data_IF_831101580054
#
_entry.id   IF_831101580054
#
_cell.length_a   1.000
_cell.length_b   1.000
_cell.length_c   1.000
_cell.angle_alpha   90.00
_cell.angle_beta   90.00
_cell.angle_gamma   90.00
#
_symmetry.space_group_name_H-M   'P 1'
#
loop_
_entity.id
_entity.type
_entity.pdbx_description
1 polymer ?
#
# COMPACT_ATOMS: atom_id res chain seq x y z
N UNK A 1 -0.45 16.66 -10.87
CA UNK A 1 -1.08 16.74 -11.65
C UNK A 1 -0.73 16.22 -13.15
N UNK A 2 -0.97 15.17 -13.76
CA UNK A 2 -0.99 14.52 -14.79
C UNK A 2 -1.97 14.61 -16.10
N UNK A 3 -1.43 15.20 -17.30
CA UNK A 3 -2.20 15.52 -17.90
C UNK A 3 -1.59 14.73 -19.43
N UNK A 4 -2.56 14.17 -20.74
CA UNK A 4 -2.56 13.69 -21.63
C UNK A 4 -3.52 14.04 -22.78
N UNK A 5 -2.71 14.04 -24.39
CA UNK A 5 -3.64 14.55 -25.18
C UNK A 5 -4.15 13.41 -25.78
N UNK A 6 -5.31 13.39 -26.82
CA UNK A 6 -5.42 12.86 -27.73
C UNK A 6 -5.73 13.50 -28.94
N UNK A 7 -5.25 12.80 -30.57
CA UNK A 7 -5.21 13.90 -31.11
C UNK A 7 -6.43 13.35 -32.30
N UNK A 8 -7.23 14.72 -32.73
CA UNK A 8 -8.18 14.31 -34.28
C UNK A 8 -8.03 14.75 -35.03
N UNK A 9 -7.67 13.96 -36.46
CA UNK A 9 -7.22 14.73 -37.69
C UNK A 9 -5.90 15.19 -36.96
N UNK A 10 -4.99 14.68 -36.41
CA UNK A 10 -3.79 15.07 -36.43
C UNK A 10 -3.49 16.34 -35.48
N UNK A 11 -4.81 16.83 -34.52
CA UNK A 11 -5.14 17.75 -33.72
C UNK A 11 -5.14 17.33 -32.12
N UNK A 12 -4.22 17.97 -31.27
CA UNK A 12 -4.61 17.06 -30.20
C UNK A 12 -5.94 18.34 -29.75
N UNK A 13 -6.65 17.77 -29.41
CA UNK A 13 -8.10 18.63 -28.81
C UNK A 13 -8.59 17.72 -28.14
N UNK A 14 -8.54 16.86 -27.95
CA UNK A 14 -8.80 16.18 -26.42
C UNK A 14 -7.72 16.12 -25.34
N UNK A 15 -8.16 16.98 -24.35
CA UNK A 15 -7.38 16.80 -22.77
C UNK A 15 -7.57 16.15 -21.86
N UNK A 16 -6.93 14.97 -21.77
CA UNK A 16 -7.05 13.74 -20.34
C UNK A 16 -6.47 14.43 -19.24
N UNK A 17 -6.99 15.11 -18.07
CA UNK A 17 -6.12 14.83 -16.99
C UNK A 17 -6.37 14.11 -15.86
N UNK A 18 -5.83 13.56 -14.61
CA UNK A 18 -5.75 12.98 -13.42
C UNK A 18 -4.98 12.82 -12.47
N UNK A 19 -5.93 13.50 -11.63
CA UNK A 19 -4.83 14.17 -10.09
C UNK A 19 -4.48 12.59 -9.13
N UNK A 20 -3.78 12.53 -8.53
CA UNK A 20 -3.29 11.65 -7.70
C UNK A 20 -4.08 11.46 -6.41
N UNK A 21 -4.68 12.55 -5.89
CA UNK A 21 -5.18 12.93 -4.66
C UNK A 21 -6.28 12.49 -4.61
N UNK A 22 -7.01 12.30 -5.95
CA UNK A 22 -8.32 11.91 -6.37
C UNK A 22 -9.21 10.43 -6.75
N UNK A 23 -7.63 9.09 -6.39
CA UNK A 23 -7.97 7.93 -6.85
C UNK A 23 -8.47 7.81 -5.59
N UNK A 24 -9.49 6.95 -5.73
CA UNK A 24 -9.76 6.02 -4.60
C UNK A 24 -9.85 4.27 -4.79
N UNK A 25 -10.66 3.78 -3.95
CA UNK A 25 -10.84 2.41 -3.89
C UNK A 25 -12.33 2.33 -3.85
N UNK A 26 -13.17 1.81 -4.62
CA UNK A 26 -14.54 1.32 -4.88
C UNK A 26 -14.70 -0.21 -4.63
N UNK A 27 -15.77 -0.10 -3.84
CA UNK A 27 -16.39 -1.63 -3.47
C UNK A 27 -15.85 -2.35 -2.69
N UNK A 28 -16.44 -3.72 -2.54
CA UNK A 28 -15.72 -4.61 -1.81
C UNK A 28 -14.77 -5.76 -1.78
N UNK A 29 -14.12 -6.41 -0.96
CA UNK A 29 -12.91 -6.94 -0.73
C UNK A 29 -13.14 -8.39 -2.23
N UNK A 30 -14.18 -8.94 -2.37
CA UNK A 30 -14.80 -9.21 -3.16
C UNK A 30 -14.52 -9.24 -4.61
N UNK A 31 -14.68 -7.65 -4.91
CA UNK A 31 -14.51 -7.11 -6.08
C UNK A 31 -14.16 -6.06 -5.86
N UNK A 32 -13.04 -5.75 -5.52
CA UNK A 32 -12.57 -4.47 -5.76
C UNK A 32 -12.22 -3.48 -6.89
N UNK A 33 -12.52 -2.20 -7.05
CA UNK A 33 -12.66 -1.32 -8.02
C UNK A 33 -11.39 -0.23 -8.01
N UNK A 34 -10.66 0.34 -8.51
CA UNK A 34 -9.88 1.24 -8.51
C UNK A 34 -10.51 2.60 -9.31
N UNK A 35 -11.12 3.42 -8.53
CA UNK A 35 -11.57 4.53 -8.95
C UNK A 35 -10.68 5.81 -9.59
N UNK A 36 -10.46 6.25 -11.08
CA UNK A 36 -9.99 7.07 -11.51
C UNK A 36 -10.89 8.30 -12.15
N UNK A 37 -10.73 9.50 -11.48
CA UNK A 37 -11.74 10.58 -11.63
C UNK A 37 -11.14 11.53 -12.67
N UNK A 38 -11.36 10.70 -14.05
CA UNK A 38 -10.62 11.25 -15.38
C UNK A 38 -11.17 12.60 -15.73
N UNK A 39 -10.56 13.76 -15.70
CA UNK A 39 -11.00 15.36 -16.23
C UNK A 39 -10.89 15.53 -17.47
N UNK A 40 -11.69 15.44 -18.68
CA UNK A 40 -12.18 15.72 -20.25
C UNK A 40 -11.94 17.40 -20.39
N UNK A 41 -11.56 17.75 -21.73
CA UNK A 41 -11.49 18.61 -21.96
C UNK A 41 -11.72 18.33 -23.52
N UNK A 42 -13.14 19.13 -24.34
CA UNK A 42 -12.83 18.83 -25.45
C UNK A 42 -12.92 19.97 -26.73
N UNK A 43 -11.76 20.29 -27.35
CA UNK A 43 -11.98 21.32 -28.42
C UNK A 43 -12.09 21.34 -29.64
N UNK A 44 -12.61 22.34 -30.62
CA UNK A 44 -13.04 22.08 -31.66
C UNK A 44 -11.33 21.32 -32.47
N UNK A 45 -11.99 20.73 -33.87
CA UNK A 45 -10.73 20.33 -34.14
C UNK A 45 -9.95 21.36 -35.33
N UNK A 46 -10.84 22.81 -35.41
CA UNK A 46 -10.55 23.76 -36.44
C UNK A 46 -11.56 24.94 -36.32
N UNK A 47 -10.97 25.97 -37.36
CA UNK A 47 -12.10 27.07 -37.60
C UNK A 47 -13.08 26.63 -38.60
N UNK A 48 -12.77 25.43 -39.70
CA UNK A 48 -13.68 24.67 -40.11
C UNK A 48 -14.72 23.80 -39.59
N UNK A 49 -15.96 23.76 -40.16
CA UNK A 49 -16.91 23.16 -39.17
C UNK A 49 -16.72 21.61 -39.76
N UNK A 50 -15.95 21.47 -40.05
CA UNK A 50 -15.66 20.11 -41.22
C UNK A 50 -15.02 18.78 -40.29
N UNK A 51 -14.43 19.34 -38.94
CA UNK A 51 -14.11 18.38 -38.23
C UNK A 51 -14.63 18.25 -36.95
N UNK A 52 -16.15 18.07 -37.09
CA UNK A 52 -16.74 17.64 -35.86
C UNK A 52 -16.51 16.46 -35.61
N UNK A 53 -16.44 16.35 -34.64
CA UNK A 53 -16.41 14.64 -33.80
C UNK A 53 -17.37 14.50 -32.41
N UNK A 54 -17.23 13.46 -32.29
CA UNK A 54 -18.08 12.83 -30.59
C UNK A 54 -16.97 11.88 -29.92
N UNK A 55 -16.62 12.08 -29.12
CA UNK A 55 -16.12 11.03 -27.92
C UNK A 55 -16.87 10.06 -27.72
N UNK A 56 -17.11 8.94 -28.71
CA UNK A 56 -18.49 7.94 -28.17
C UNK A 56 -17.68 7.12 -27.01
N UNK A 57 -16.13 6.87 -27.26
CA UNK A 57 -15.66 5.71 -25.89
C UNK A 57 -14.78 6.14 -25.45
N UNK A 58 -13.76 5.98 -24.22
CA UNK A 58 -12.67 6.25 -23.99
C UNK A 58 -12.54 4.88 -22.97
N UNK A 59 -10.87 4.31 -23.25
CA UNK A 59 -10.83 2.92 -23.07
C UNK A 59 -9.05 3.34 -22.63
N UNK A 60 -9.08 2.33 -21.50
CA UNK A 60 -7.89 2.49 -20.88
C UNK A 60 -6.91 1.37 -20.41
N UNK A 61 -5.65 1.54 -20.06
CA UNK A 61 -4.68 0.07 -19.60
C UNK A 61 -4.18 0.68 -18.49
N UNK A 62 -3.83 -0.08 -17.33
CA UNK A 62 -2.93 0.33 -16.01
C UNK A 62 -2.15 -0.41 -16.39
N UNK A 63 -0.72 0.15 -16.35
CA UNK A 63 0.80 -0.46 -16.23
C UNK A 63 1.44 0.04 -15.40
N UNK A 64 2.30 -1.05 -14.82
CA UNK A 64 3.52 -0.23 -13.82
C UNK A 64 4.80 -1.20 -13.87
N UNK A 65 6.02 -0.95 -13.65
CA UNK A 65 7.43 -1.85 -13.49
C UNK A 65 7.74 -2.31 -12.11
N UNK A 66 7.96 -3.43 -12.78
CA UNK A 66 8.44 -4.69 -13.31
C UNK A 66 6.91 -5.37 -14.24
N UNK A 67 5.96 -5.08 -13.49
CA UNK A 67 4.63 -5.53 -13.80
C UNK A 67 4.26 -6.10 -14.64
N UNK A 68 4.30 -4.90 -15.92
CA UNK A 68 3.72 -4.79 -17.05
C UNK A 68 2.23 -4.22 -17.17
N UNK A 69 1.24 -4.35 -18.06
CA UNK A 69 -0.25 -4.28 -17.37
C UNK A 69 -0.42 -5.19 -16.59
N UNK A 70 -1.44 -4.59 -15.93
CA UNK A 70 -2.00 -5.05 -14.91
C UNK A 70 -3.62 -5.47 -14.63
N UNK A 71 -3.90 -4.06 -15.43
CA UNK A 71 -5.23 -4.30 -15.42
C UNK A 71 -6.35 -2.86 -16.60
N UNK A 72 -7.22 -3.28 -16.81
CA UNK A 72 -8.02 -2.15 -17.55
C UNK A 72 -9.24 -1.34 -17.29
N UNK A 73 -9.69 -0.86 -18.42
CA UNK A 73 -11.17 -0.40 -17.79
C UNK A 73 -11.64 0.68 -19.18
N UNK A 74 -13.34 0.22 -18.95
CA UNK A 74 -13.95 1.07 -20.46
C UNK A 74 -14.35 2.35 -19.43
N UNK A 75 -14.86 3.74 -20.48
CA UNK A 75 -15.52 4.63 -19.91
C UNK A 75 -16.65 4.75 -20.94
N UNK A 76 -17.87 4.62 -20.77
CA UNK A 76 -18.74 4.29 -22.42
C UNK A 76 -19.91 4.04 -22.20
N UNK A 77 -21.12 4.08 -22.72
CA UNK A 77 -20.84 5.43 -23.67
C UNK A 77 -21.12 6.84 -22.98
N UNK A 78 -20.47 7.79 -24.13
CA UNK A 78 -20.02 9.33 -23.77
C UNK A 78 -20.86 9.87 -24.33
N UNK A 79 -20.45 9.65 -25.92
CA UNK A 79 -21.31 11.20 -26.38
C UNK A 79 -21.24 12.35 -26.36
N UNK A 80 -19.65 12.39 -26.21
CA UNK A 80 -19.50 13.96 -25.68
C UNK A 80 -19.18 14.35 -27.00
N UNK A 81 -19.03 16.15 -26.69
CA UNK A 81 -19.18 17.04 -28.32
C UNK A 81 -18.36 18.26 -27.63
N UNK A 82 -17.41 18.91 -28.87
CA UNK A 82 -16.67 19.55 -28.59
C UNK A 82 -17.65 20.88 -27.79
N UNK A 83 -17.02 21.46 -27.06
CA UNK A 83 -17.80 22.67 -26.17
C UNK A 83 -17.07 23.83 -26.67
N UNK A 84 -17.79 25.05 -27.13
CA UNK A 84 -17.17 26.45 -27.28
C UNK A 84 -16.67 27.26 -26.52
N UNK A 85 -17.09 26.95 -25.26
CA UNK A 85 -16.41 27.39 -23.89
C UNK A 85 -16.34 26.00 -23.43
N UNK A 86 -14.30 25.80 -23.57
CA UNK A 86 -14.56 24.34 -23.02
C UNK A 86 -13.83 24.49 -21.60
N UNK A 87 -15.09 23.31 -20.68
CA UNK A 87 -14.46 23.40 -19.59
C UNK A 87 -14.18 21.69 -19.05
N UNK A 88 -13.58 21.32 -18.24
CA UNK A 88 -13.64 20.09 -17.72
C UNK A 88 -14.85 19.27 -17.17
N UNK A 89 -14.99 18.36 -17.97
CA UNK A 89 -16.23 17.52 -17.38
C UNK A 89 -15.30 16.09 -16.71
N UNK A 90 -15.83 15.76 -15.48
CA UNK A 90 -15.51 14.82 -14.85
C UNK A 90 -15.97 13.62 -15.20
N UNK A 91 -15.27 12.25 -15.91
CA UNK A 91 -15.54 10.98 -16.13
C UNK A 91 -14.68 9.97 -14.95
N UNK A 92 -16.01 9.05 -14.96
CA UNK A 92 -15.89 8.26 -13.57
C UNK A 92 -14.96 7.22 -13.94
N UNK A 93 -13.74 6.51 -14.49
CA UNK A 93 -13.32 5.26 -15.01
C UNK A 93 -13.32 4.17 -13.52
N UNK A 94 -14.13 2.82 -13.37
CA UNK A 94 -13.85 2.04 -12.84
C UNK A 94 -13.00 0.88 -13.04
N UNK A 95 -11.50 0.56 -12.88
CA UNK A 95 -11.10 -0.16 -13.01
C UNK A 95 -10.87 -1.22 -12.04
N UNK A 96 -11.76 -2.36 -12.51
CA UNK A 96 -11.65 -3.68 -11.54
C UNK A 96 -10.63 -4.29 -11.61
N UNK A 97 -9.92 -4.74 -10.07
CA UNK A 97 -9.14 -5.75 -10.11
C UNK A 97 -9.11 -7.03 -9.01
N UNK A 98 -8.51 -7.98 -9.50
CA UNK A 98 -8.97 -9.17 -9.25
C UNK A 98 -7.93 -9.01 -7.77
N UNK A 99 -8.03 -10.34 -7.05
CA UNK A 99 -6.63 -10.52 -5.39
C UNK A 99 -5.54 -10.48 -6.08
N UNK A 100 -5.06 -10.98 -7.10
CA UNK A 100 -3.69 -11.27 -7.57
C UNK A 100 -3.22 -10.54 -8.21
N UNK A 101 -3.57 -9.69 -9.34
CA UNK A 101 -3.10 -8.39 -9.70
C UNK A 101 -2.80 -7.24 -8.59
N UNK A 102 -3.68 -6.99 -7.29
CA UNK A 102 -3.66 -6.32 -6.21
C UNK A 102 -2.18 -7.01 -5.88
N UNK A 103 -2.11 -7.70 -5.07
CA UNK A 103 -1.06 -8.83 -4.62
C UNK A 103 0.37 -8.31 -5.21
N UNK A 104 0.50 -8.37 -6.37
CA UNK A 104 1.33 -8.60 -7.34
C UNK A 104 1.70 -7.27 -7.33
N UNK A 105 0.50 -6.03 -7.06
CA UNK A 105 1.16 -4.81 -7.73
C UNK A 105 1.11 -3.92 -6.17
N UNK A 106 0.96 -4.73 -4.94
CA UNK A 106 1.65 -4.28 -3.49
C UNK A 106 2.93 -4.80 -3.58
N UNK A 107 3.14 -5.84 -3.75
CA UNK A 107 4.47 -6.49 -4.00
C UNK A 107 5.48 -5.56 -4.62
N UNK A 108 5.12 -5.08 -5.77
CA UNK A 108 6.29 -4.86 -6.64
C UNK A 108 6.45 -2.95 -6.02
N UNK A 109 5.41 -2.50 -5.74
CA UNK A 109 5.11 -1.64 -4.83
C UNK A 109 6.22 -1.38 -3.30
N UNK A 110 6.30 -2.73 -2.57
CA UNK A 110 7.57 -2.82 -1.47
C UNK A 110 7.02 -1.68 -0.34
N UNK A 111 5.80 -1.22 -0.25
CA UNK A 111 5.84 -0.33 0.73
C UNK A 111 5.47 1.25 0.24
N UNK A 112 6.34 1.34 -0.64
CA UNK A 112 6.31 2.93 -1.71
C UNK A 112 5.76 3.58 -1.91
N UNK A 113 5.62 4.55 -2.61
CA UNK A 113 4.02 5.66 -2.96
C UNK A 113 3.62 4.68 -4.48
N UNK A 114 2.41 4.40 -4.91
CA UNK A 114 1.93 3.69 -5.89
C UNK A 114 2.17 4.52 -6.97
N UNK A 115 2.80 3.83 -7.74
CA UNK A 115 3.40 4.27 -9.10
C UNK A 115 2.90 3.57 -10.81
N UNK A 116 1.99 3.85 -11.48
CA UNK A 116 1.43 3.30 -12.29
C UNK A 116 1.47 4.45 -13.68
N UNK A 117 1.11 3.44 -14.93
CA UNK A 117 0.94 4.41 -15.83
C UNK A 117 -0.30 4.04 -16.49
N UNK A 118 -1.03 5.17 -17.42
CA UNK A 118 -2.06 4.83 -18.04
C UNK A 118 -2.07 5.28 -19.15
N UNK A 119 -2.56 3.99 -20.39
CA UNK A 119 -2.59 4.21 -21.83
C UNK A 119 -4.03 4.29 -22.06
N UNK A 120 -3.98 5.43 -22.79
CA UNK A 120 -5.51 5.80 -23.29
C UNK A 120 -5.55 5.64 -24.64
N UNK A 121 -7.18 5.22 -25.05
CA UNK A 121 -7.62 5.00 -26.22
C UNK A 121 -8.62 5.45 -26.50
N UNK A 122 -9.26 6.57 -27.36
CA UNK A 122 -10.56 6.95 -27.53
C UNK A 122 -11.08 6.37 -28.62
N UNK A 123 -12.56 6.32 -29.03
CA UNK A 123 -13.21 6.02 -30.30
C UNK A 123 -14.12 7.02 -30.35
N UNK A 124 -13.89 7.56 -31.56
CA UNK A 124 -14.43 9.54 -31.84
C UNK A 124 -15.71 8.75 -33.43
N UNK A 125 -16.78 9.53 -33.42
CA UNK A 125 -17.63 9.50 -34.24
C UNK A 125 -17.34 10.94 -35.17
N UNK A 126 -17.26 10.38 -36.38
CA UNK A 126 -17.08 12.01 -37.27
C UNK A 126 -18.51 11.95 -37.90
N UNK A 127 -19.39 12.90 -37.58
CA UNK A 127 -20.80 12.97 -38.33
C UNK A 127 -20.65 13.07 -39.98
N UNK A 128 -20.01 13.92 -40.22
CA UNK A 128 -19.66 14.35 -41.93
C UNK A 128 -19.10 13.12 -42.69
N UNK A 129 -18.13 12.58 -41.95
CA UNK A 129 -17.71 11.61 -42.69
C UNK A 129 -18.24 9.82 -42.45
N UNK A 130 -19.14 10.00 -41.78
CA UNK A 130 -20.05 8.54 -41.83
C UNK A 130 -19.37 7.83 -40.77
N UNK A 131 -18.03 7.72 -40.44
CA UNK A 131 -17.11 7.14 -39.89
C UNK A 131 -16.45 6.86 -38.24
N UNK A 132 -16.21 6.18 -37.70
CA UNK A 132 -15.51 5.74 -36.66
C UNK A 132 -13.95 6.18 -36.49
N UNK A 133 -13.39 6.55 -35.68
CA UNK A 133 -11.83 6.91 -35.56
C UNK A 133 -11.14 6.11 -34.42
N UNK A 134 -10.35 5.45 -34.47
CA UNK A 134 -9.41 5.45 -32.93
C UNK A 134 -8.68 6.15 -32.78
N UNK A 135 -8.28 7.09 -31.69
CA UNK A 135 -6.94 7.52 -31.42
C UNK A 135 -6.90 7.67 -30.51
N UNK A 136 -5.70 7.89 -29.96
CA UNK A 136 -4.51 7.34 -28.78
C UNK A 136 -3.74 8.72 -28.38
N UNK A 137 -2.93 8.87 -26.97
CA UNK A 137 -2.54 9.43 -26.59
C UNK A 137 -1.16 10.15 -27.04
N UNK A 138 -1.31 11.03 -27.39
CA UNK A 138 -0.07 11.57 -28.70
C UNK A 138 1.37 11.68 -27.57
N UNK A 139 1.21 11.95 -26.02
CA UNK A 139 2.20 11.93 -25.69
C UNK A 139 2.46 10.61 -24.87
N UNK A 140 1.95 9.20 -25.33
CA UNK A 140 2.01 7.65 -24.60
C UNK A 140 1.53 7.66 -23.35
N UNK A 141 1.88 7.90 -22.24
CA UNK A 141 0.89 7.31 -20.87
C UNK A 141 0.85 8.42 -20.04
N UNK A 142 -0.64 8.63 -19.38
CA UNK A 142 -0.36 9.18 -18.23
C UNK A 142 0.12 8.42 -16.77
N UNK A 143 0.94 9.56 -16.43
CA UNK A 143 2.20 8.80 -14.98
C UNK A 143 1.27 9.35 -14.11
N UNK A 144 1.27 8.56 -12.84
CA UNK A 144 0.68 8.64 -11.52
C UNK A 144 1.20 8.23 -10.63
N UNK A 145 1.68 9.39 -9.90
CA UNK A 145 2.47 8.80 -8.49
C UNK A 145 0.94 8.98 -7.38
N UNK A 146 0.90 7.79 -6.46
CA UNK A 146 -0.23 8.06 -5.26
C UNK A 146 0.40 7.57 -4.74
N UNK A 147 0.55 9.40 -3.14
CA UNK A 147 1.27 8.88 -2.07
C UNK A 147 1.09 7.90 -1.47
N UNK A 148 1.72 7.01 -0.99
CA UNK A 148 1.69 5.83 0.00
C UNK A 148 0.47 6.17 0.97
N UNK A 149 0.53 6.97 1.91
CA UNK A 149 -0.56 7.39 3.21
C UNK A 149 -1.68 7.32 2.14
N UNK A 150 -2.15 8.31 1.19
CA UNK A 150 -3.22 8.14 0.31
C UNK A 150 -3.61 6.77 -0.11
N UNK A 151 -2.77 6.26 -0.77
CA UNK A 151 -2.75 4.68 -1.20
C UNK A 151 -3.63 3.39 -0.45
N UNK A 152 -3.05 3.96 1.42
CA UNK A 152 -3.39 3.18 2.09
C UNK A 152 -4.47 3.50 2.92
N UNK A 153 -5.12 4.93 3.15
CA UNK A 153 -6.04 5.64 3.35
C UNK A 153 -7.15 5.40 2.59
N UNK A 154 -7.00 6.10 1.62
CA UNK A 154 -8.16 5.73 0.40
C UNK A 154 -8.66 4.89 -0.58
N UNK A 155 -7.66 4.01 -0.62
CA UNK A 155 -7.48 2.96 -1.79
C UNK A 155 -7.39 1.26 -1.56
N UNK A 156 -6.61 1.07 -0.03
CA UNK A 156 -6.58 -0.05 0.42
C UNK A 156 -7.73 -0.48 1.34
N UNK A 157 -8.04 0.50 1.64
CA UNK A 157 -9.14 0.86 2.91
C UNK A 157 -10.64 0.11 2.66
N UNK A 158 -10.34 0.89 1.49
CA UNK A 158 -12.09 1.31 0.89
C UNK A 158 -12.55 -0.08 0.34
N UNK A 159 -11.66 -1.11 0.10
CA UNK A 159 -11.73 -2.24 -0.54
C UNK A 159 -11.50 -3.59 0.84
N UNK A 160 -11.62 -3.07 2.00
CA UNK A 160 -11.31 -4.14 2.85
C UNK A 160 -10.66 -4.81 2.88
N UNK A 161 -9.15 -4.53 1.90
CA UNK A 161 -8.22 -6.03 1.60
C UNK A 161 -7.12 -5.05 2.19
N UNK A 162 -7.40 -4.30 3.36
CA UNK A 162 -6.48 -4.38 4.60
C UNK A 162 -6.50 -6.14 4.92
N UNK A 163 -5.56 -6.45 4.68
CA UNK A 163 -4.60 -7.49 5.11
C UNK A 163 -4.15 -6.87 6.70
N UNK A 164 -4.95 -6.21 7.54
CA UNK A 164 -4.44 -5.35 8.74
C UNK A 164 -5.38 -6.84 9.29
N UNK A 165 -4.36 -6.99 10.41
CA UNK A 165 -4.84 -7.89 11.16
C UNK A 165 -4.92 -6.69 12.19
N UNK A 166 -5.93 -6.31 12.74
CA UNK A 166 -6.22 -5.52 13.92
C UNK A 166 -5.43 -6.30 15.45
N UNK A 167 -4.53 -6.01 15.94
CA UNK A 167 -4.81 -6.68 17.47
C UNK A 167 -4.75 -5.83 18.52
N UNK A 168 -5.87 -6.16 18.93
CA UNK A 168 -6.39 -5.30 19.87
C UNK A 168 -5.59 -5.88 21.02
N UNK A 169 -4.53 -4.54 22.01
CA UNK A 169 -4.05 -5.05 23.07
C UNK A 169 -4.35 -3.85 24.43
N UNK A 170 -4.82 -4.55 24.84
CA UNK A 170 -5.12 -3.49 26.19
C UNK A 170 -4.19 -3.42 27.18
N UNK A 171 -4.12 -2.27 27.34
CA UNK A 171 -3.08 -1.91 28.25
C UNK A 171 -4.12 -1.21 29.59
N UNK A 172 -3.90 -1.81 30.81
CA UNK A 172 -4.69 -1.70 32.17
C UNK A 172 -4.24 -0.05 32.31
N UNK A 173 -5.11 0.66 33.31
CA UNK A 173 -4.62 2.03 33.67
C UNK A 173 -3.98 2.15 34.67
N UNK A 174 -3.09 0.73 35.52
CA UNK A 174 -2.22 0.60 36.35
C UNK A 174 -0.83 1.43 36.01
N UNK A 175 0.24 1.43 36.81
CA UNK A 175 1.61 1.56 36.27
C UNK A 175 1.95 0.81 36.06
N UNK A 176 1.69 -0.88 36.10
CA UNK A 176 2.75 -1.86 35.12
C UNK A 176 1.64 -1.77 33.96
N UNK A 177 0.67 -1.09 33.23
CA UNK A 177 0.15 -0.91 32.16
C UNK A 177 0.69 -0.06 31.13
N UNK A 178 1.05 1.01 32.25
CA UNK A 178 2.04 2.23 31.48
C UNK A 178 3.53 1.55 31.14
N UNK A 179 4.07 0.77 32.10
CA UNK A 179 5.24 0.07 31.50
C UNK A 179 5.26 -0.70 30.28
N UNK A 180 3.81 -1.56 30.25
CA UNK A 180 3.76 -2.28 28.83
C UNK A 180 3.51 -1.02 27.98
N UNK A 181 2.88 -0.04 27.75
CA UNK A 181 2.68 0.57 26.68
C UNK A 181 4.03 1.64 26.31
N UNK A 182 5.06 1.70 27.05
CA UNK A 182 6.02 2.25 27.06
C UNK A 182 7.20 1.53 26.29
N UNK A 183 6.79 0.28 26.54
CA UNK A 183 7.88 -0.87 25.46
C UNK A 183 7.09 -1.03 24.27
N UNK A 184 5.58 -1.54 24.56
CA UNK A 184 5.32 -1.68 23.22
C UNK A 184 5.20 -0.46 22.22
N UNK A 185 5.57 0.72 22.59
CA UNK A 185 5.51 1.98 21.88
C UNK A 185 7.05 1.48 20.69
N UNK A 186 7.91 0.84 21.07
CA UNK A 186 8.81 0.03 20.26
C UNK A 186 8.35 -1.39 19.24
N UNK A 187 7.37 -1.36 19.60
CA UNK A 187 6.73 -2.61 18.82
C UNK A 187 6.50 -1.97 17.52
N UNK A 188 5.40 -0.44 17.93
CA UNK A 188 4.89 0.48 16.42
C UNK A 188 6.07 0.81 15.82
N UNK A 189 7.48 1.18 16.88
CA UNK A 189 8.57 1.97 16.20
C UNK A 189 8.88 0.92 14.98
N UNK A 190 9.09 -0.55 15.63
CA UNK A 190 9.64 -2.01 14.67
C UNK A 190 8.85 -1.79 13.15
N UNK A 191 7.05 -1.47 13.57
CA UNK A 191 6.64 -1.67 12.10
C UNK A 191 6.73 -0.23 11.62
N UNK A 192 6.80 0.79 11.54
CA UNK A 192 7.57 2.00 10.51
C UNK A 192 8.82 1.32 9.93
N UNK A 193 9.74 0.68 10.84
CA UNK A 193 11.13 -0.12 10.18
C UNK A 193 10.66 -0.78 8.98
N UNK A 194 9.66 -1.67 9.43
CA UNK A 194 9.34 -2.86 8.97
C UNK A 194 8.98 -2.21 7.20
N UNK A 195 7.91 -1.09 7.42
CA UNK A 195 7.13 -0.71 5.85
C UNK A 195 8.22 -0.20 5.02
N UNK A 196 9.37 0.74 5.42
CA UNK A 196 10.34 1.56 5.23
C UNK A 196 11.39 0.53 4.67
N UNK A 197 11.00 -1.13 4.70
CA UNK A 197 12.00 -1.77 4.14
C UNK A 197 13.30 -2.20 5.12
N UNK A 198 13.62 -1.74 6.36
CA UNK A 198 14.56 -2.16 7.10
C UNK A 198 14.56 -3.01 8.28
N UNK A 199 14.82 -4.06 7.77
CA UNK A 199 14.26 -5.51 8.19
C UNK A 199 15.37 -5.53 9.54
N UNK A 200 16.64 -5.95 9.22
CA UNK A 200 17.18 -5.88 10.54
C UNK A 200 16.85 -4.94 11.70
N UNK A 201 16.23 -3.65 11.41
CA UNK A 201 16.25 -2.35 12.66
C UNK A 201 15.18 -2.85 12.89
N UNK A 202 14.05 -3.52 12.46
CA UNK A 202 12.51 -4.57 12.72
C UNK A 202 12.94 -5.24 14.17
N UNK A 203 14.47 -6.86 13.56
CA UNK A 203 14.47 -7.29 14.69
C UNK A 203 15.31 -6.79 16.09
N UNK A 204 16.06 -5.72 16.01
CA UNK A 204 17.02 -4.79 17.11
C UNK A 204 15.77 -4.47 17.70
N UNK A 205 15.18 -3.07 17.13
CA UNK A 205 13.80 -2.88 17.96
C UNK A 205 13.05 -3.58 18.79
N UNK A 206 12.61 -4.27 17.96
CA UNK A 206 11.76 -5.57 18.88
C UNK A 206 12.52 -6.46 20.21
N UNK A 207 13.75 -6.57 19.93
CA UNK A 207 14.66 -7.11 21.18
C UNK A 207 14.64 -5.93 22.18
N UNK A 208 14.77 -4.60 22.05
CA UNK A 208 15.22 -3.38 22.55
C UNK A 208 13.76 -3.24 23.75
N UNK A 209 12.30 -3.79 22.74
CA UNK A 209 11.19 -3.66 23.62
C UNK A 209 10.94 -4.56 24.46
N UNK A 210 11.74 -6.01 24.73
CA UNK A 210 11.43 -6.80 25.29
C UNK A 210 12.74 -6.44 26.57
N UNK A 211 13.78 -5.46 26.48
CA UNK A 211 14.86 -5.20 27.29
C UNK A 211 13.85 -3.68 28.11
N UNK A 212 13.59 -3.29 27.46
CA UNK A 212 12.28 -2.04 27.99
C UNK A 212 11.32 -2.46 29.04
N UNK A 213 10.88 -3.63 28.76
CA UNK A 213 9.64 -4.40 29.55
C UNK A 213 10.43 -4.87 30.88
N UNK A 214 11.56 -5.48 30.23
CA UNK A 214 12.33 -6.36 31.61
C UNK A 214 12.95 -5.20 32.61
N UNK A 215 13.62 -3.93 32.16
CA UNK A 215 13.93 -2.84 32.92
C UNK A 215 12.87 -2.61 33.70
N UNK A 216 11.69 -2.13 33.20
CA UNK A 216 10.21 -1.43 34.02
C UNK A 216 9.96 -2.44 35.28
N UNK A 217 10.27 -3.96 34.74
CA UNK A 217 9.86 -4.69 36.31
C UNK A 217 11.10 -5.20 37.40
N UNK A 218 12.24 -4.30 36.97
CA UNK A 218 13.57 -4.32 38.01
C UNK A 218 14.46 -5.55 37.38
N UNK A 219 14.31 -5.81 36.38
CA UNK A 219 15.28 -6.88 35.56
C UNK A 219 16.41 -5.88 34.56
N UNK A 220 17.61 -6.38 35.36
CA UNK A 220 18.38 -5.79 34.16
C UNK A 220 18.32 -6.62 32.41
N UNK A 221 17.86 -7.57 32.48
CA UNK A 221 17.94 -8.15 31.34
C UNK A 221 16.90 -9.15 31.06
N UNK A 222 16.20 -9.07 29.87
CA UNK A 222 14.82 -9.98 29.28
C UNK A 222 15.23 -11.51 29.70
N UNK A 223 15.61 -12.04 30.94
CA UNK A 223 16.07 -12.95 30.94
C UNK A 223 14.75 -14.15 31.50
N UNK A 224 15.01 -15.71 31.23
CA UNK A 224 14.30 -16.58 31.04
C UNK A 224 13.38 -16.30 32.38
N UNK A 225 14.34 -16.33 33.39
CA UNK A 225 13.56 -16.11 34.84
C UNK A 225 12.19 -14.87 35.23
N UNK A 226 12.52 -13.62 34.10
CA UNK A 226 11.86 -12.88 34.06
C UNK A 226 10.80 -12.47 33.66
N UNK A 227 10.70 -13.74 32.23
CA UNK A 227 9.36 -13.76 31.59
C UNK A 227 8.49 -14.82 32.00
N UNK A 228 9.12 -16.40 32.50
CA UNK A 228 8.47 -16.98 34.16
C UNK A 228 7.35 -16.44 34.74
N UNK A 229 7.85 -15.01 35.18
CA UNK A 229 7.07 -14.03 35.76
C UNK A 229 5.59 -13.64 35.75
N UNK A 230 5.36 -13.67 34.33
CA UNK A 230 3.99 -13.15 33.39
C UNK A 230 3.24 -14.53 33.64
N UNK A 231 3.73 -15.53 34.24
CA UNK A 231 3.20 -16.73 33.91
C UNK A 231 2.81 -17.70 35.55
N UNK A 232 3.38 -17.18 36.55
CA UNK A 232 3.13 -17.31 37.98
C UNK A 232 2.10 -17.82 38.70
N UNK A 233 1.14 -17.66 37.84
CA UNK A 233 -0.49 -17.87 38.36
C UNK A 233 -1.07 -19.08 36.91
N UNK A 234 -0.24 -19.39 35.77
CA UNK A 234 -0.79 -20.40 35.08
C UNK A 234 -0.29 -21.84 35.44
N UNK A 235 -1.10 -22.91 34.84
CA UNK A 235 -1.09 -24.01 34.71
C UNK A 235 0.71 -24.70 34.43
N UNK A 236 1.35 -25.56 35.17
CA UNK A 236 2.80 -25.92 34.62
C UNK A 236 3.25 -25.69 33.21
N UNK A 237 2.12 -26.70 32.91
CA UNK A 237 2.55 -26.83 31.25
C UNK A 237 2.51 -25.58 30.57
N UNK A 238 1.50 -25.20 30.72
CA UNK A 238 1.29 -23.91 29.81
C UNK A 238 2.54 -22.45 30.20
N UNK A 239 2.99 -22.42 31.14
CA UNK A 239 3.43 -21.79 31.72
C UNK A 239 4.90 -22.20 31.11
N UNK A 240 5.28 -23.72 30.49
CA UNK A 240 6.58 -23.93 30.27
C UNK A 240 6.65 -23.72 28.54
N UNK A 241 5.46 -23.91 28.19
CA UNK A 241 4.92 -23.81 26.53
C UNK A 241 5.06 -21.98 26.31
N UNK A 242 4.44 -21.50 27.14
CA UNK A 242 4.48 -20.32 26.90
C UNK A 242 6.24 -19.19 27.17
N UNK A 243 6.62 -20.00 27.86
CA UNK A 243 8.32 -19.64 28.34
C UNK A 243 8.83 -19.96 27.07
N UNK A 244 8.93 -21.27 26.02
CA UNK A 244 9.32 -21.70 25.48
C UNK A 244 9.37 -20.65 24.03
N UNK A 245 8.37 -20.13 24.07
CA UNK A 245 7.77 -19.82 22.94
C UNK A 245 8.74 -17.68 22.83
N UNK A 246 8.71 -17.46 24.37
CA UNK A 246 8.99 -16.23 24.42
C UNK A 246 10.98 -16.46 24.31
N UNK A 247 11.75 -16.95 24.57
CA UNK A 247 12.68 -17.64 24.46
C UNK A 247 13.50 -18.05 23.34
N UNK A 248 12.45 -18.51 22.20
CA UNK A 248 12.42 -18.88 21.30
C UNK A 248 12.71 -17.74 20.27
N UNK A 249 11.45 -16.70 20.51
CA UNK A 249 11.91 -15.19 19.45
C UNK A 249 12.64 -14.54 20.44
N UNK A 250 13.32 -14.68 21.40
CA UNK A 250 14.12 -13.45 21.78
C UNK A 250 15.31 -13.91 21.42
N UNK A 251 15.64 -15.14 20.94
CA UNK A 251 16.93 -15.64 20.45
C UNK A 251 16.71 -15.19 18.94
N UNK A 252 15.72 -15.36 18.60
CA UNK A 252 15.42 -14.83 16.82
C UNK A 252 16.01 -13.84 16.52
N UNK A 253 15.43 -12.69 17.72
CA UNK A 253 15.56 -11.47 17.53
C UNK A 253 17.03 -11.02 17.84
N UNK A 254 17.82 -11.77 18.37
CA UNK A 254 19.37 -11.30 17.71
C UNK A 254 19.85 -11.74 16.99
N UNK A 255 19.47 -12.23 15.55
CA UNK A 255 19.79 -11.76 14.24
C UNK A 255 20.05 -10.10 13.73
N UNK A 256 19.73 -9.29 14.47
CA UNK A 256 19.44 -7.53 14.46
C UNK A 256 20.74 -6.89 14.80
N UNK A 257 20.77 -6.87 16.25
CA UNK A 257 22.13 -6.49 16.65
C UNK A 257 23.71 -6.84 15.87
N UNK A 258 23.76 -7.43 14.93
CA UNK A 258 25.21 -7.68 14.67
C UNK A 258 25.45 -6.52 13.72
N UNK A 259 25.87 -5.28 14.98
CA UNK A 259 26.48 -3.92 14.65
C UNK A 259 27.68 -4.34 13.76
N UNK A 260 28.14 -3.85 12.27
CA UNK A 260 28.99 -3.29 11.91
C UNK A 260 30.51 -3.91 12.80
N UNK A 261 30.65 -5.40 12.05
CA UNK A 261 31.57 -6.29 11.64
C UNK A 261 32.84 -4.89 10.96
N UNK A 262 33.60 -4.29 11.77
CA UNK A 262 34.24 -3.49 11.08
C UNK A 262 35.60 -4.68 10.88
N UNK A 263 35.67 -4.55 9.85
CA UNK A 263 36.71 -5.40 8.57
C UNK A 263 37.17 -7.17 9.13
N UNK A 264 35.80 -8.03 9.76
CA UNK A 264 35.77 -9.32 9.78
C UNK A 264 34.60 -9.73 8.84
N UNK A 265 35.21 -10.70 7.80
CA UNK A 265 34.26 -11.62 7.13
C UNK A 265 32.52 -11.79 6.67
N UNK A 266 32.17 -10.52 6.14
CA UNK A 266 31.05 -10.36 5.66
C UNK A 266 30.32 -11.57 4.86
N UNK A 267 30.63 -12.63 4.84
CA UNK A 267 29.99 -13.83 4.28
C UNK A 267 29.50 -14.91 6.07
N UNK A 268 29.55 -14.29 6.55
CA UNK A 268 28.90 -15.07 7.44
C UNK A 268 27.78 -15.05 8.39
N UNK A 269 27.63 -13.93 8.42
CA UNK A 269 25.90 -13.11 9.05
C UNK A 269 25.18 -13.39 8.44
N UNK A 270 23.90 -14.20 8.61
CA UNK A 270 22.67 -14.55 8.16
C UNK A 270 21.70 -13.45 7.27
N UNK A 271 21.64 -13.34 6.85
CA UNK A 271 21.01 -12.20 5.66
C UNK A 271 19.10 -12.01 6.36
N UNK A 272 18.98 -10.96 6.96
CA UNK A 272 17.44 -11.12 7.38
C UNK A 272 16.83 -10.40 5.95
N UNK A 273 15.80 -11.01 5.71
CA UNK A 273 14.47 -11.05 5.04
C UNK A 273 13.12 -10.07 5.45
N UNK A 274 12.35 -10.23 4.77
CA UNK A 274 11.12 -9.62 4.97
C UNK A 274 10.40 -10.53 5.13
N UNK A 275 10.59 -11.35 5.47
CA UNK A 275 9.66 -12.78 5.93
C UNK A 275 9.73 -12.73 7.24
N UNK A 276 11.47 -12.88 7.58
CA UNK A 276 12.20 -12.92 9.00
C UNK A 276 11.37 -11.74 9.78
N UNK A 277 11.52 -10.76 9.43
CA UNK A 277 11.20 -9.16 10.17
C UNK A 277 9.54 -9.30 10.32
N UNK A 278 8.50 -10.03 9.27
CA UNK A 278 7.75 -10.03 9.78
C UNK A 278 7.15 -11.36 10.91
N UNK A 279 7.84 -11.95 9.97
CA UNK A 279 7.53 -13.30 11.81
C UNK A 279 7.87 -12.96 12.85
N UNK A 280 9.02 -12.00 12.90
CA UNK A 280 9.28 -11.39 14.40
C UNK A 280 8.41 -10.50 14.99
N UNK A 281 7.65 -9.70 13.90
CA UNK A 281 6.50 -8.82 14.34
C UNK A 281 5.19 -9.46 14.53
N UNK A 282 5.35 -10.29 13.97
CA UNK A 282 3.85 -11.25 14.24
C UNK A 282 3.90 -11.73 15.39
N UNK A 283 4.89 -12.78 16.24
CA UNK A 283 5.03 -13.01 17.22
C UNK A 283 5.20 -11.90 18.25
N UNK A 284 5.53 -11.08 17.92
CA UNK A 284 5.53 -9.74 19.19
C UNK A 284 4.38 -9.35 19.71
N UNK A 285 3.87 -9.62 18.48
CA UNK A 285 2.28 -9.08 18.93
C UNK A 285 1.46 -9.78 19.90
N UNK A 286 1.59 -11.22 19.64
CA UNK A 286 0.95 -12.44 20.21
C UNK A 286 1.39 -12.22 21.65
N UNK A 287 2.52 -12.31 21.75
CA UNK A 287 3.40 -12.28 22.66
C UNK A 287 3.07 -10.92 24.18
N UNK A 288 2.86 -9.91 23.56
CA UNK A 288 2.44 -8.37 24.19
C UNK A 288 0.89 -8.62 24.71
N UNK A 289 -0.12 -9.53 23.50
CA UNK A 289 -1.15 -9.62 23.90
C UNK A 289 -1.49 -10.51 25.10
N UNK A 290 -0.50 -11.85 24.97
CA UNK A 290 -0.60 -12.59 25.90
C UNK A 290 -0.10 -12.32 27.17
N UNK A 291 1.28 -11.53 27.39
CA UNK A 291 1.36 -11.30 28.60
C UNK A 291 0.96 -9.67 29.48
N UNK A 292 0.43 -9.40 28.54
CA UNK A 292 -0.57 -7.94 28.98
C UNK A 292 -1.78 -8.57 30.28
N UNK A 293 -1.45 -7.70 31.31
CA UNK A 293 -2.29 -8.26 32.74
C UNK A 293 -3.84 -7.72 32.55
N UNK A 294 -4.81 -8.49 32.22
CA UNK A 294 -6.26 -7.90 32.23
C UNK A 294 -6.64 -7.74 33.44
N UNK A 295 -7.63 -6.52 32.72
CA UNK A 295 -8.09 -5.73 34.12
C UNK A 295 -8.59 -6.40 35.82
#
# INVERSE_FOLDING_TARGET
>A
MSEVWLPVGGRNVITIRLESNNVQGRDMAGQPALYLPLQLQLLHAGQQKDVDYTLVRLAGKLQCQPLGEFASFDVGPLAEVPNPEPFFRHQEALVTLDRRQISRFEETRAGKDAYFQVMLTGVLWHPAQQKFEVTRASSGFLELTVPRSHWIDRVLSAWNLSHIKVVEIEFPGSATGENFRNSYARVEEAEKLFASGHYKQVLTTLRLSFEALAKSFGSEKATKEFFESFFASAHPEKKEKARDAVNGIYRFLHLGPHEQANHADSNTQPVVTREDARFALTLAYAIFEYITPSA
#
